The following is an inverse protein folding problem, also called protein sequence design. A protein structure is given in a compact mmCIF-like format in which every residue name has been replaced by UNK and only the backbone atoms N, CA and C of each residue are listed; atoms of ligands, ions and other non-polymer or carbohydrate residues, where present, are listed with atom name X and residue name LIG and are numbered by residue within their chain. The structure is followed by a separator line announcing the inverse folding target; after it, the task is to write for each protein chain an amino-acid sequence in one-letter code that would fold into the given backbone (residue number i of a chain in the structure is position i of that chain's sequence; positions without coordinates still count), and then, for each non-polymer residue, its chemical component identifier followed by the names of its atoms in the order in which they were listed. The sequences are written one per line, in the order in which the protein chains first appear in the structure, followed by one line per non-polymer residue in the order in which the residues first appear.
data_IF_259664039516
#
_entry.id   IF_259664039516
#
_cell.length_a   1.000
_cell.length_b   1.000
_cell.length_c   1.000
_cell.angle_alpha   90.00
_cell.angle_beta   90.00
_cell.angle_gamma   90.00
#
_symmetry.space_group_name_H-M   'P 1'
#
loop_
_entity.id
_entity.type
_entity.pdbx_description
1 polymer ?
#
# COMPACT_ATOMS: atom_id res chain seq x y z
N UNK A 1 6.92 -14.25 8.77
CA UNK A 1 6.22 -13.22 8.86
C UNK A 1 6.60 -11.96 9.95
N UNK A 2 7.48 -10.66 9.91
CA UNK A 2 7.08 -10.09 10.99
C UNK A 2 5.95 -9.44 11.45
N UNK A 3 5.68 -9.13 12.75
CA UNK A 3 4.37 -8.15 12.93
C UNK A 3 4.88 -6.69 13.71
N UNK A 4 4.69 -5.81 12.94
CA UNK A 4 5.20 -4.60 14.07
C UNK A 4 3.92 -3.97 14.55
N UNK A 5 3.85 -4.66 15.84
CA UNK A 5 3.04 -4.20 16.79
C UNK A 5 3.24 -2.92 17.72
N UNK A 6 2.11 -2.03 18.09
CA UNK A 6 2.41 -0.84 19.36
C UNK A 6 2.98 0.35 18.55
N UNK A 7 2.49 0.52 17.54
CA UNK A 7 2.88 1.56 16.99
C UNK A 7 1.98 2.44 17.25
N UNK A 8 0.66 2.35 18.17
CA UNK A 8 0.13 3.00 19.23
C UNK A 8 0.83 4.20 20.22
N UNK A 9 2.16 3.61 20.50
CA UNK A 9 3.45 4.52 21.03
C UNK A 9 3.61 5.96 20.50
N UNK A 10 3.68 5.82 19.10
CA UNK A 10 3.93 6.76 18.33
C UNK A 10 2.73 8.09 18.47
N UNK A 11 1.76 7.88 19.15
CA UNK A 11 0.61 8.50 19.58
C UNK A 11 0.66 9.24 20.86
N UNK A 12 1.21 10.72 20.70
CA UNK A 12 1.58 10.77 22.18
C UNK A 12 -0.26 11.47 22.39
N UNK A 13 -1.13 11.95 21.57
CA UNK A 13 -2.50 12.39 21.89
C UNK A 13 -3.30 11.08 20.68
N UNK A 14 -4.37 10.47 21.29
CA UNK A 14 -4.96 9.44 20.50
C UNK A 14 -6.33 10.36 19.26
N UNK A 15 -5.27 11.41 19.21
CA UNK A 15 -6.33 11.92 17.96
C UNK A 15 -5.44 12.40 16.92
N UNK A 16 -4.42 11.97 16.47
CA UNK A 16 -3.60 12.25 15.91
C UNK A 16 -3.83 12.18 14.48
N UNK A 17 -3.46 12.85 13.29
CA UNK A 17 -4.10 12.98 12.09
C UNK A 17 -3.06 11.99 11.48
N UNK A 18 -3.72 11.29 10.05
CA UNK A 18 -2.99 10.13 9.57
C UNK A 18 -2.10 10.59 8.91
N UNK A 19 -2.09 11.87 8.43
CA UNK A 19 -0.30 11.89 7.93
C UNK A 19 0.97 12.21 8.73
N UNK A 20 0.81 12.16 10.28
CA UNK A 20 1.22 12.39 11.08
C UNK A 20 1.79 10.65 11.29
N UNK A 21 1.17 9.62 11.73
CA UNK A 21 1.65 8.82 12.00
C UNK A 21 1.63 7.95 10.54
N UNK A 22 1.85 8.06 9.57
CA UNK A 22 2.18 8.20 8.24
C UNK A 22 3.74 8.17 8.38
N UNK A 23 3.74 9.29 8.28
CA UNK A 23 5.23 10.10 8.58
C UNK A 23 6.52 9.11 9.21
N UNK A 24 5.76 8.96 10.63
CA UNK A 24 6.53 7.84 11.16
C UNK A 24 6.95 6.72 11.28
N UNK A 25 6.12 6.16 10.60
CA UNK A 25 5.98 4.95 9.88
C UNK A 25 6.98 4.91 8.84
N UNK A 26 7.07 5.73 7.99
CA UNK A 26 8.06 5.95 6.85
C UNK A 26 9.03 6.38 6.94
N UNK A 27 9.62 7.41 8.11
CA UNK A 27 10.84 7.64 8.48
C UNK A 27 11.58 6.11 9.60
N UNK A 28 11.12 5.22 9.62
CA UNK A 28 11.59 3.71 9.77
C UNK A 28 12.13 3.02 8.91
N UNK A 29 11.32 3.29 7.46
CA UNK A 29 11.42 2.53 6.37
C UNK A 29 12.68 3.55 6.03
N UNK A 30 12.83 4.70 5.63
CA UNK A 30 13.53 5.25 5.28
C UNK A 30 15.33 4.94 6.01
N UNK A 31 14.89 4.45 7.00
CA UNK A 31 16.01 3.67 8.04
C UNK A 31 16.68 2.75 7.80
N UNK A 32 15.31 1.53 7.42
CA UNK A 32 15.69 0.29 7.15
C UNK A 32 16.09 0.29 5.69
N UNK A 33 15.85 0.84 4.58
CA UNK A 33 16.02 0.49 3.28
C UNK A 33 17.24 1.71 3.09
N UNK A 34 17.82 2.35 4.03
CA UNK A 34 19.11 3.39 3.88
C UNK A 34 19.98 2.41 3.22
N UNK A 35 20.93 2.98 1.93
CA UNK A 35 22.24 2.41 1.09
C UNK A 35 21.08 1.06 -0.01
N UNK A 36 20.16 1.24 0.09
CA UNK A 36 19.06 0.31 -0.63
C UNK A 36 18.33 0.96 -1.98
N UNK A 37 18.71 0.00 -2.49
CA UNK A 37 17.74 0.72 -4.20
C UNK A 37 15.87 0.70 -4.06
N UNK A 38 15.53 0.37 -2.84
CA UNK A 38 14.06 0.78 -2.50
C UNK A 38 13.87 2.04 -1.52
N UNK A 39 12.70 2.38 -2.74
CA UNK A 39 12.25 3.66 -2.22
C UNK A 39 11.43 4.20 -1.96
N UNK A 40 10.63 4.96 -0.81
CA UNK A 40 9.38 5.20 -0.74
C UNK A 40 8.97 6.19 -1.87
N UNK A 41 7.62 5.69 -2.42
CA UNK A 41 6.62 6.96 -2.71
C UNK A 41 5.42 7.37 -2.09
N UNK A 42 5.27 8.38 -1.85
CA UNK A 42 4.48 8.93 -1.04
C UNK A 42 3.62 10.60 -1.85
N UNK A 43 2.51 10.84 -0.72
CA UNK A 43 1.69 12.16 -1.22
C UNK A 43 0.82 11.65 -2.17
N UNK A 44 -0.28 10.57 -1.64
CA UNK A 44 -1.37 10.45 -2.40
C UNK A 44 -0.97 9.43 -3.93
N UNK A 45 0.33 9.24 -4.05
CA UNK A 45 0.44 8.36 -5.09
C UNK A 45 -0.41 7.19 -5.93
N UNK A 46 -0.68 7.56 -7.21
CA UNK A 46 -1.62 6.22 -7.72
C UNK A 46 -0.68 4.71 -8.30
N UNK A 47 -0.95 3.55 -7.30
CA UNK A 47 -0.82 2.41 -7.87
C UNK A 47 -1.26 2.34 -8.84
N UNK A 48 0.07 1.89 -10.01
CA UNK A 48 -0.61 1.43 -11.54
C UNK A 48 -1.38 0.76 -11.46
N UNK A 49 -0.32 -0.60 -10.71
CA UNK A 49 -1.17 -1.95 -10.79
C UNK A 49 -1.80 -2.42 -11.32
N UNK A 50 -2.83 -1.11 -9.58
CA UNK A 50 -4.18 -1.34 -9.68
C UNK A 50 -5.25 -1.09 -10.73
N UNK A 51 -4.67 -0.62 -12.02
CA UNK A 51 -5.78 -0.11 -12.68
C UNK A 51 -6.05 -1.18 -13.79
N UNK A 52 -5.61 -2.46 -13.95
CA UNK A 52 -5.90 -3.69 -15.05
C UNK A 52 -7.30 -4.18 -14.25
N UNK A 53 -7.05 -4.67 -12.91
CA UNK A 53 -7.77 -5.04 -11.84
C UNK A 53 -9.30 -4.22 -12.11
N UNK A 54 -8.68 -3.15 -11.62
CA UNK A 54 -10.44 -2.54 -12.14
C UNK A 54 -10.69 -2.35 -13.20
N UNK A 55 -10.73 -2.37 -14.58
CA UNK A 55 -10.75 -2.73 -15.88
C UNK A 55 -11.63 -3.47 -15.98
N UNK A 56 -10.62 -4.67 -15.39
CA UNK A 56 -11.59 -6.47 -15.67
C UNK A 56 -13.23 -6.45 -15.44
N UNK A 57 -13.07 -5.97 -13.69
CA UNK A 57 -14.07 -5.97 -13.06
C UNK A 57 -14.80 -5.17 -13.77
N UNK A 58 -14.81 -3.51 -14.05
CA UNK A 58 -15.95 -3.23 -14.38
C UNK A 58 -16.38 -3.60 -15.80
N UNK A 59 -15.61 -4.28 -16.77
CA UNK A 59 -16.15 -5.23 -18.09
C UNK A 59 -16.82 -6.21 -17.37
N UNK A 60 -16.07 -6.98 -16.39
CA UNK A 60 -16.86 -8.58 -15.99
C UNK A 60 -18.01 -8.20 -15.22
N UNK A 61 -18.85 -7.15 -14.27
CA UNK A 61 -19.53 -6.97 -13.87
C UNK A 61 -21.08 -6.04 -14.41
N UNK A 62 -20.46 -5.70 -15.66
CA UNK A 62 -21.39 -4.37 -16.45
C UNK A 62 -21.56 -3.34 -15.87
N UNK A 63 -20.86 -2.64 -15.46
CA UNK A 63 -21.22 -1.50 -14.48
C UNK A 63 -21.17 -0.63 -15.54
N UNK A 64 -22.62 0.08 -16.13
CA UNK A 64 -22.71 0.80 -17.10
C UNK A 64 -21.70 2.34 -16.40
N UNK A 65 -20.68 2.06 -15.91
CA UNK A 65 -19.93 3.73 -15.37
C UNK A 65 -18.70 3.39 -16.45
N UNK A 66 -19.01 4.66 -17.74
CA UNK A 66 -18.31 5.19 -18.45
C UNK A 66 -17.31 6.08 -18.09
N UNK A 67 -16.90 6.24 -17.01
CA UNK A 67 -15.87 6.52 -16.05
C UNK A 67 -14.68 5.86 -16.54
N UNK A 68 -13.22 6.92 -17.11
CA UNK A 68 -12.34 6.21 -17.23
C UNK A 68 -11.42 5.50 -16.12
N UNK A 69 -10.99 4.39 -16.34
CA UNK A 69 -10.69 3.40 -14.55
C UNK A 69 -9.47 4.73 -14.76
N UNK A 70 -9.21 4.49 -13.14
CA UNK A 70 -8.30 5.02 -12.40
C UNK A 70 -7.54 4.33 -11.51
N UNK A 71 -6.43 4.51 -11.73
CA UNK A 71 -5.23 3.86 -10.23
C UNK A 71 -5.83 3.78 -9.28
N UNK A 72 -6.23 3.29 -8.60
CA UNK A 72 -5.89 3.54 -6.81
C UNK A 72 -4.57 4.34 -6.49
N UNK A 73 -5.31 5.81 -5.78
CA UNK A 73 -4.45 6.77 -4.61
C UNK A 73 -4.07 5.86 -3.40
N UNK A 74 -2.60 5.75 -3.15
CA UNK A 74 -2.43 4.73 -1.89
C UNK A 74 -1.72 5.78 -1.39
N UNK A 75 -1.39 6.38 0.24
CA UNK A 75 -0.66 6.76 0.84
C UNK A 75 1.06 6.63 0.47
N UNK A 76 1.20 5.17 0.76
CA UNK A 76 3.19 4.72 0.28
C UNK A 76 2.85 3.81 -0.86
N UNK A 77 3.59 3.87 -1.29
CA UNK A 77 4.12 2.82 -2.13
C UNK A 77 5.48 2.63 -2.16
N UNK A 78 6.33 1.37 -1.83
CA UNK A 78 7.33 0.63 -1.92
C UNK A 78 7.95 0.28 -3.19
N UNK A 79 8.57 1.14 -3.76
CA UNK A 79 9.13 0.96 -5.26
C UNK A 79 10.57 0.45 -5.21
N UNK A 80 11.25 -0.55 -6.48
CA UNK A 80 12.66 -0.70 -6.55
C UNK A 80 12.68 -0.09 -7.88
N UNK A 81 13.91 0.86 -7.66
CA UNK A 81 14.67 1.68 -8.70
C UNK A 81 13.76 2.65 -9.02
N UNK A 82 13.53 4.09 -9.46
CA UNK A 82 12.90 5.11 -10.09
C UNK A 82 12.63 5.22 -11.34
N UNK A 83 13.61 4.60 -12.19
CA UNK A 83 14.34 4.44 -13.66
C UNK A 83 12.82 3.27 -13.71
N UNK A 84 13.16 2.07 -13.20
CA UNK A 84 12.14 0.88 -13.50
C UNK A 84 10.71 0.83 -13.28
N UNK A 85 10.46 1.56 -12.42
CA UNK A 85 8.99 1.93 -11.39
C UNK A 85 8.07 0.30 -11.19
N UNK A 86 9.09 -0.18 -10.16
CA UNK A 86 8.97 -1.38 -9.77
C UNK A 86 8.50 -1.25 -8.55
N UNK A 87 7.24 -1.24 -8.71
CA UNK A 87 5.85 -1.31 -7.14
C UNK A 87 5.74 -2.66 -6.35
N UNK A 88 6.59 -2.47 -5.27
CA UNK A 88 6.24 -3.59 -4.59
C UNK A 88 5.52 -3.90 -3.20
N UNK A 89 5.16 -3.58 -3.21
CA UNK A 89 4.00 -2.99 -1.99
C UNK A 89 3.51 -1.93 -1.71
N UNK A 90 2.33 -1.60 -1.31
CA UNK A 90 1.37 -0.59 -0.68
C UNK A 90 0.81 -0.67 0.43
N UNK A 91 0.45 0.81 0.94
CA UNK A 91 0.19 0.48 2.24
C UNK A 91 -0.75 1.84 2.21
N UNK A 92 -2.76 1.80 3.01
CA UNK A 92 -2.91 3.01 3.42
C UNK A 92 -3.27 2.91 4.46
N UNK A 93 -3.02 4.03 5.17
CA UNK A 93 -3.64 4.32 6.77
C UNK A 93 -4.85 4.78 7.36
N UNK A 94 -5.28 4.46 8.10
CA UNK A 94 -6.12 5.37 9.16
C UNK A 94 -5.88 5.59 10.24
N UNK A 95 -6.41 6.87 10.60
CA UNK A 95 -6.52 7.46 11.95
C UNK A 95 -6.86 6.50 12.96
N UNK A 96 -5.93 6.27 14.13
CA UNK A 96 -6.72 5.15 15.41
C UNK A 96 -8.07 5.00 15.83
N UNK A 97 -8.65 6.28 15.85
CA UNK A 97 -9.95 6.34 16.07
C UNK A 97 -10.98 6.40 15.24
N UNK A 98 -10.51 5.66 13.81
CA UNK A 98 -11.75 5.16 13.13
C UNK A 98 -12.48 3.88 13.16
N UNK A 99 -13.67 3.75 12.85
CA UNK A 99 -14.33 2.33 13.14
C UNK A 99 -14.11 1.50 12.55
N UNK A 100 -14.39 0.14 13.26
CA UNK A 100 -13.90 -1.04 12.92
C UNK A 100 -14.33 -1.38 11.53
N UNK A 101 -15.47 -1.09 11.21
CA UNK A 101 -15.85 -0.72 9.34
C UNK A 101 -15.06 -0.32 8.49
N UNK A 102 -14.76 1.06 8.88
CA UNK A 102 -13.53 1.75 8.39
C UNK A 102 -11.86 1.07 8.27
N UNK A 103 -11.89 0.28 9.29
CA UNK A 103 -10.39 -0.29 9.04
C UNK A 103 -10.47 -1.51 8.61
N UNK A 104 -12.04 -2.31 8.36
CA UNK A 104 -11.80 -3.59 7.47
C UNK A 104 -11.72 -2.89 6.04
N UNK A 105 -12.80 -1.95 5.54
CA UNK A 105 -12.31 -1.45 4.08
C UNK A 105 -11.45 -1.05 3.84
N UNK A 106 -10.95 -0.37 5.03
CA UNK A 106 -8.78 0.01 4.67
C UNK A 106 -7.74 -1.11 4.22
N UNK A 107 -7.80 -2.63 5.36
CA UNK A 107 -7.33 -3.70 5.03
C UNK A 107 -7.88 -4.04 3.38
N UNK A 108 -9.30 -4.37 3.46
CA UNK A 108 -9.38 -4.79 2.10
C UNK A 108 -9.28 -3.93 0.76
N UNK A 109 -9.01 -2.78 1.09
CA UNK A 109 -8.11 -2.19 -0.48
C UNK A 109 -6.79 -2.36 -0.41
N UNK A 110 -5.85 -2.48 0.89
CA UNK A 110 -4.66 -2.95 0.72
C UNK A 110 -4.78 -3.87 0.28
N UNK A 111 -5.34 -5.35 0.61
CA UNK A 111 -5.07 -6.37 0.48
C UNK A 111 -5.52 -6.65 -1.16
N UNK A 112 -6.32 -5.75 -1.90
CA UNK A 112 -6.28 -5.92 -3.38
C UNK A 112 -5.72 -5.52 -4.26
N UNK A 113 -5.25 -4.15 -3.98
CA UNK A 113 -3.88 -3.62 -4.00
C UNK A 113 -2.48 -3.97 -3.90
N UNK A 114 -2.31 -4.97 -3.41
CA UNK A 114 -1.06 -6.04 -2.79
C UNK A 114 -0.99 -6.82 -3.40
N UNK A 115 -2.38 -7.44 -3.96
CA UNK A 115 -2.38 -8.73 -4.89
C UNK A 115 -2.48 -8.70 -5.95
N UNK A 116 -2.67 -7.06 -6.51
CA UNK A 116 -2.66 -6.70 -7.53
C UNK A 116 -1.23 -6.62 -7.97
N UNK A 117 -0.12 -5.91 -6.81
CA UNK A 117 0.87 -5.78 -7.26
C UNK A 117 1.91 -7.02 -7.39
N UNK A 118 1.36 -7.76 -6.51
CA UNK A 118 2.40 -9.54 -6.04
C UNK A 118 1.83 -10.40 -8.13
N UNK A 119 0.64 -9.98 -8.25
CA UNK A 119 0.70 -10.84 -9.28
C UNK A 119 1.23 -10.19 -10.58
N UNK A 120 1.07 -8.98 -10.60
CA UNK A 120 2.11 -8.15 -11.61
C UNK A 120 3.75 -8.37 -11.96
N UNK A 121 4.06 -8.56 -10.88
CA UNK A 121 5.76 -8.95 -10.32
C UNK A 121 5.91 -10.54 -10.41
N UNK A 122 4.66 -11.44 -10.70
CA UNK A 122 4.69 -12.65 -10.88
C UNK A 122 5.28 -12.91 -12.45
N UNK A 123 4.43 -11.86 -12.67
CA UNK A 123 4.20 -12.30 -14.53
C UNK A 123 5.00 -11.67 -15.04
N UNK A 124 6.24 -10.52 -14.69
CA UNK A 124 7.19 -10.25 -15.12
C UNK A 124 8.51 -10.53 -14.98
N UNK A 125 8.39 -11.43 -13.58
CA UNK A 125 9.68 -11.75 -13.15
C UNK A 125 9.72 -12.81 -12.70
N UNK A 126 8.37 -13.93 -12.56
CA UNK A 126 8.17 -15.06 -11.56
C UNK A 126 9.55 -16.22 -11.30
N UNK A 127 10.13 -16.49 -12.68
CA UNK A 127 10.85 -17.69 -12.31
C UNK A 127 11.94 -16.31 -11.74
N UNK A 128 12.14 -15.18 -11.27
CA UNK A 128 13.61 -14.66 -10.75
C UNK A 128 13.47 -14.06 -9.32
N UNK A 129 12.35 -14.36 -8.70
CA UNK A 129 12.24 -13.81 -7.11
C UNK A 129 11.88 -15.48 -6.68
N UNK A 130 13.14 -15.30 -5.75
CA UNK A 130 12.57 -16.42 -4.24
C UNK A 130 12.35 -15.67 -2.73
N UNK A 131 11.98 -14.63 -3.09
CA UNK A 131 11.32 -13.77 -1.81
C UNK A 131 10.16 -12.95 -1.84
N UNK A 132 8.99 -13.14 -0.98
CA UNK A 132 8.24 -11.99 -1.48
C UNK A 132 8.22 -10.78 0.00
N UNK A 133 8.29 -10.08 -0.25
CA UNK A 133 8.01 -8.79 0.63
C UNK A 133 6.88 -8.15 0.75
N UNK A 134 6.09 -8.57 2.19
CA UNK A 134 4.51 -8.26 1.88
C UNK A 134 4.34 -7.21 3.53
N UNK A 135 3.85 -6.04 2.92
CA UNK A 135 3.52 -5.18 4.62
C UNK A 135 1.86 -4.79 4.10
N UNK A 136 1.77 -4.87 5.46
CA UNK A 136 -0.16 -4.15 5.61
C UNK A 136 -0.10 -3.65 6.54
N UNK A 137 -0.63 -2.63 7.02
CA UNK A 137 -0.88 -1.47 8.21
C UNK A 137 -2.16 -1.49 8.12
N UNK A 138 -3.00 -1.64 9.26
CA UNK A 138 -4.29 -1.79 9.88
C UNK A 138 -4.33 -1.00 11.10
N UNK A 139 -4.90 0.23 11.09
CA UNK A 139 -4.93 0.81 12.16
C UNK A 139 -3.39 1.23 12.86
N UNK A 140 -3.70 1.23 13.80
CA UNK A 140 -1.88 1.15 14.35
C UNK A 140 -1.18 -0.32 15.22
N UNK A 141 -1.27 -1.26 13.88
CA UNK A 141 -0.80 -2.74 13.92
C UNK A 141 -0.07 -2.70 12.33
N UNK A 142 1.27 -3.23 12.22
CA UNK A 142 1.41 -3.43 10.41
C UNK A 142 2.44 -4.80 10.89
#
# INVERSE_FOLDING_TARGET
MAIIEDTEYWSKEQNEQEITFYRRFASLLDVLFNGSEIKLADGETACERSRKPIEVNKHLFNVDDVSPSCSRKIDMILKYDDNKNVELCSNEWKRMKVSSDLKIKQQSKNLRVNAAIINNLQAEYGPSFNTILAMDVIGSKG
#
